data_IF_573399485525
#
_entry.id   IF_573399485525
#
_cell.length_a   1.000
_cell.length_b   1.000
_cell.length_c   1.000
_cell.angle_alpha   90.00
_cell.angle_beta   90.00
_cell.angle_gamma   90.00
#
_symmetry.space_group_name_H-M   'P 1'
#
loop_
_entity.id
_entity.type
_entity.pdbx_description
1 polymer ?
#
# COMPACT_ATOMS: atom_id res chain seq x y z
N UNK A 1 35.96 35.41 -21.61
CA UNK A 1 37.08 34.99 -22.74
C UNK A 1 37.13 33.44 -22.47
N UNK A 2 37.08 32.75 -22.67
CA UNK A 2 36.75 32.27 -24.32
C UNK A 2 35.68 31.46 -24.46
N UNK A 3 34.73 30.19 -24.70
CA UNK A 3 34.28 29.86 -25.11
C UNK A 3 34.50 28.52 -25.82
N UNK A 4 34.45 26.70 -25.44
CA UNK A 4 34.89 26.08 -26.21
C UNK A 4 33.28 25.06 -26.32
N UNK A 5 32.42 25.04 -26.97
CA UNK A 5 31.47 24.19 -27.12
C UNK A 5 32.01 23.40 -27.88
N UNK A 6 31.68 22.08 -27.18
CA UNK A 6 31.75 20.81 -28.18
C UNK A 6 30.44 20.39 -28.35
N UNK A 7 29.93 20.31 -29.04
CA UNK A 7 28.49 19.27 -29.58
C UNK A 7 28.60 17.76 -29.95
N UNK A 8 28.73 17.14 -29.07
CA UNK A 8 28.38 15.86 -29.20
C UNK A 8 27.10 15.64 -29.15
N UNK A 9 26.34 15.38 -30.22
CA UNK A 9 25.01 14.62 -30.34
C UNK A 9 24.82 12.82 -29.81
N UNK A 10 24.07 12.44 -29.85
CA UNK A 10 23.52 10.87 -29.89
C UNK A 10 24.50 10.33 -28.66
N UNK A 11 23.50 9.54 -27.74
CA UNK A 11 22.60 9.07 -27.49
C UNK A 11 21.59 9.43 -26.62
N UNK A 12 20.32 10.22 -26.98
CA UNK A 12 19.62 10.15 -25.90
C UNK A 12 18.44 8.33 -26.12
N UNK A 13 19.29 7.60 -25.56
CA UNK A 13 18.52 6.35 -24.82
C UNK A 13 16.95 7.16 -24.01
N UNK A 14 15.82 7.36 -24.64
CA UNK A 14 15.40 7.15 -23.90
C UNK A 14 14.43 5.85 -23.72
N UNK A 15 15.03 5.14 -23.01
CA UNK A 15 14.60 3.92 -23.22
C UNK A 15 13.24 4.55 -21.94
N UNK A 16 12.23 4.62 -22.19
CA UNK A 16 10.96 4.85 -21.64
C UNK A 16 10.88 2.89 -21.69
N UNK A 17 11.93 2.35 -20.10
CA UNK A 17 11.06 1.07 -19.63
C UNK A 17 9.81 1.70 -19.59
N UNK A 18 9.17 1.53 -20.12
CA UNK A 18 7.74 0.82 -19.60
C UNK A 18 7.91 -0.47 -18.63
N UNK A 19 8.31 -0.01 -17.61
CA UNK A 19 8.46 -0.99 -16.77
C UNK A 19 6.95 -1.69 -17.11
N UNK A 20 6.44 -2.86 -17.62
CA UNK A 20 5.51 -3.71 -17.25
C UNK A 20 5.99 -4.32 -15.59
N UNK A 21 4.71 -4.43 -15.05
CA UNK A 21 4.56 -4.91 -13.54
C UNK A 21 5.29 -6.58 -13.78
N UNK A 22 6.47 -6.58 -13.20
CA UNK A 22 7.34 -7.85 -13.73
C UNK A 22 7.17 -9.30 -13.06
N UNK A 23 6.56 -9.82 -14.32
CA UNK A 23 6.16 -11.46 -13.97
C UNK A 23 7.25 -11.92 -13.08
N UNK A 24 6.72 -13.20 -12.31
CA UNK A 24 7.35 -13.61 -11.52
C UNK A 24 6.25 -14.10 -9.77
N UNK A 25 7.39 -14.59 -8.90
CA UNK A 25 6.72 -14.75 -7.47
C UNK A 25 8.11 -14.47 -7.07
N UNK A 26 7.96 -14.01 -5.65
CA UNK A 26 8.62 -14.34 -4.37
C UNK A 26 7.82 -15.18 -3.40
N UNK A 27 8.75 -16.00 -2.90
CA UNK A 27 7.90 -17.04 -1.86
C UNK A 27 8.79 -16.72 -0.20
N UNK A 28 8.07 -16.70 0.52
CA UNK A 28 8.73 -16.56 1.94
C UNK A 28 10.26 -15.74 2.16
N UNK A 29 9.76 -14.44 1.97
CA UNK A 29 11.08 -13.44 1.79
C UNK A 29 10.56 -13.21 3.54
N UNK A 30 11.90 -12.87 3.87
CA UNK A 30 11.97 -12.47 5.17
C UNK A 30 12.97 -11.28 4.97
N UNK A 31 12.87 -10.02 5.70
CA UNK A 31 13.70 -8.55 6.24
C UNK A 31 13.59 -8.35 7.36
N UNK A 32 14.55 -7.96 7.71
CA UNK A 32 15.41 -7.47 9.23
C UNK A 32 15.80 -6.03 8.66
N UNK A 33 15.42 -4.92 8.81
CA UNK A 33 16.01 -3.85 8.68
C UNK A 33 16.68 -3.08 10.13
N UNK A 34 17.52 -2.59 10.23
CA UNK A 34 17.86 -1.97 11.12
C UNK A 34 19.26 -0.85 11.08
N UNK A 35 18.53 0.42 10.71
CA UNK A 35 19.19 1.88 10.28
C UNK A 35 21.16 1.49 10.52
N UNK A 36 21.21 1.82 8.92
CA UNK A 36 21.22 1.70 8.15
C UNK A 36 20.70 0.76 6.83
N UNK A 37 21.25 -0.58 7.49
CA UNK A 37 20.98 -1.37 6.44
C UNK A 37 20.69 -2.45 7.43
N UNK A 38 20.17 -3.72 6.22
CA UNK A 38 19.12 -4.87 7.24
C UNK A 38 19.82 -6.08 6.25
N UNK A 39 19.12 -7.17 6.98
CA UNK A 39 19.31 -8.75 6.02
C UNK A 39 18.04 -9.03 5.57
N UNK A 40 18.34 -9.93 4.83
CA UNK A 40 16.93 -10.69 3.73
C UNK A 40 16.98 -11.61 3.67
N UNK A 41 16.33 -12.69 3.22
CA UNK A 41 16.34 -14.06 2.73
C UNK A 41 15.30 -14.59 2.29
N UNK A 42 15.24 -14.85 1.14
CA UNK A 42 13.84 -15.85 0.31
C UNK A 42 14.02 -17.19 0.23
N UNK A 43 13.07 -17.96 0.53
CA UNK A 43 12.83 -19.64 -0.29
C UNK A 43 13.27 -19.58 -1.73
N UNK A 44 12.77 -18.72 -2.67
CA UNK A 44 12.57 -18.60 -3.97
C UNK A 44 12.44 -17.23 -4.91
N UNK A 45 13.27 -16.72 -5.70
CA UNK A 45 12.68 -15.52 -6.12
C UNK A 45 12.89 -15.82 -7.88
N UNK A 46 11.60 -15.06 -8.21
CA UNK A 46 11.79 -15.66 -9.81
C UNK A 46 11.31 -14.03 -10.47
N UNK A 47 11.78 -13.02 -10.45
CA UNK A 47 11.32 -12.13 -11.28
C UNK A 47 12.20 -11.95 -12.93
N UNK A 48 10.84 -11.42 -13.44
CA UNK A 48 11.57 -11.32 -14.89
C UNK A 48 13.16 -10.03 -14.52
N UNK A 49 13.64 -10.06 -15.24
CA UNK A 49 15.00 -9.25 -15.37
C UNK A 49 15.97 -9.09 -14.37
N UNK A 50 15.20 -9.22 -13.15
CA UNK A 50 15.89 -9.67 -11.78
C UNK A 50 16.38 -11.04 -11.79
N UNK A 51 16.24 -12.43 -12.33
CA UNK A 51 16.51 -13.59 -12.24
C UNK A 51 15.68 -14.70 -11.18
N UNK A 52 16.60 -16.15 -11.43
CA UNK A 52 16.03 -16.52 -10.56
C UNK A 52 17.32 -17.39 -9.21
N UNK A 53 16.78 -17.13 -8.30
CA UNK A 53 17.32 -17.42 -7.13
C UNK A 53 16.96 -18.37 -6.46
N UNK A 54 17.66 -19.28 -5.55
CA UNK A 54 16.87 -20.41 -4.66
C UNK A 54 17.60 -20.17 -3.21
N UNK A 55 17.23 -20.02 -2.43
CA UNK A 55 17.41 -19.48 -0.96
C UNK A 55 18.51 -18.15 -0.96
N UNK A 56 18.27 -17.25 -1.68
CA UNK A 56 18.85 -16.01 -1.46
C UNK A 56 19.31 -15.60 -0.24
N UNK A 57 20.78 -15.02 0.04
CA UNK A 57 20.74 -13.52 1.08
C UNK A 57 20.53 -12.69 0.03
N UNK A 58 19.78 -11.35 0.80
CA UNK A 58 19.79 -10.46 0.39
C UNK A 58 20.17 -8.92 1.09
N UNK A 59 21.04 -8.12 0.74
CA UNK A 59 21.09 -6.42 1.09
C UNK A 59 20.08 -6.01 1.46
N UNK A 60 19.58 -5.58 2.38
CA UNK A 60 18.14 -4.34 2.53
C UNK A 60 18.80 -3.14 3.09
N UNK A 61 17.96 -2.23 2.51
CA UNK A 61 18.48 -0.71 2.88
C UNK A 61 17.00 -0.11 2.85
N UNK A 62 16.77 0.86 3.53
CA UNK A 62 15.51 1.71 3.53
C UNK A 62 15.74 2.97 2.80
N UNK A 63 14.78 3.38 1.68
CA UNK A 63 14.90 4.41 0.96
C UNK A 63 13.74 5.64 1.42
N UNK A 64 13.67 6.20 2.48
CA UNK A 64 12.15 6.83 2.71
C UNK A 64 11.35 5.97 2.92
N UNK A 65 11.01 4.59 3.56
CA UNK A 65 9.92 4.09 3.28
C UNK A 65 9.93 2.95 2.25
N UNK A 66 10.72 2.70 0.57
CA UNK A 66 11.42 2.09 0.33
C UNK A 66 11.92 1.11 0.31
N UNK A 67 12.27 -0.18 0.77
CA UNK A 67 13.20 -1.48 1.02
C UNK A 67 13.72 -1.53 -0.09
N UNK A 68 14.79 -1.41 -0.73
CA UNK A 68 15.63 -2.09 -1.76
C UNK A 68 16.09 -3.52 -1.16
N UNK A 69 16.07 -4.13 -1.60
CA UNK A 69 16.61 -5.54 -1.69
C UNK A 69 17.41 -5.64 -2.62
N UNK A 70 18.68 -6.72 -2.12
CA UNK A 70 19.95 -6.25 -2.90
C UNK A 70 20.68 -7.83 -3.36
N UNK A 71 20.75 -8.20 -4.04
CA UNK A 71 22.17 -9.63 -4.57
C UNK A 71 23.01 -9.53 -5.93
N UNK A 72 23.91 -9.47 -5.22
CA UNK A 72 24.96 -9.19 -6.43
C UNK A 72 25.01 -7.66 -6.98
N UNK A 73 24.72 -7.82 -8.06
CA UNK A 73 24.79 -6.17 -8.63
C UNK A 73 23.19 -5.91 -9.27
N UNK A 74 22.38 -6.43 -9.00
CA UNK A 74 20.27 -6.62 -8.52
C UNK A 74 20.12 -6.37 -7.86
N UNK A 75 18.89 -5.61 -8.05
CA UNK A 75 17.80 -5.30 -6.90
C UNK A 75 16.44 -4.90 -7.08
N UNK A 76 15.48 -5.20 -6.25
CA UNK A 76 13.88 -4.80 -6.55
C UNK A 76 13.74 -3.94 -5.29
N UNK A 77 12.98 -3.36 -5.25
CA UNK A 77 11.91 -2.50 -4.54
C UNK A 77 10.81 -3.26 -3.87
N UNK A 78 10.51 -2.51 -2.86
CA UNK A 78 9.30 -3.20 -2.07
C UNK A 78 9.07 -1.88 -1.23
N UNK A 79 7.88 -0.84 -1.83
CA UNK A 79 7.50 0.42 -1.41
C UNK A 79 6.49 0.28 -0.19
N UNK A 80 6.65 -0.09 0.99
CA UNK A 80 5.93 0.55 2.13
C UNK A 80 5.32 1.95 2.65
N UNK A 81 5.51 2.81 2.18
CA UNK A 81 5.24 4.23 2.28
C UNK A 81 3.99 4.22 2.22
N UNK A 82 2.97 3.64 1.69
CA UNK A 82 1.48 3.40 2.00
C UNK A 82 1.03 2.99 3.25
N UNK A 83 2.17 2.25 4.20
CA UNK A 83 2.06 2.08 5.64
C UNK A 83 1.82 3.30 6.76
N UNK A 84 2.82 4.40 6.20
CA UNK A 84 3.40 5.54 6.73
C UNK A 84 4.47 5.46 7.78
N UNK A 85 5.04 4.59 6.98
CA UNK A 85 6.33 3.56 7.65
C UNK A 85 7.68 4.52 7.00
N UNK A 86 7.59 5.47 6.08
CA UNK A 86 8.83 6.15 5.31
C UNK A 86 10.37 6.51 6.68
N UNK A 87 10.40 6.51 7.87
CA UNK A 87 11.11 7.16 8.03
C UNK A 87 11.29 6.31 9.59
N UNK A 88 11.16 4.86 9.35
CA UNK A 88 11.39 4.10 10.68
C UNK A 88 12.53 3.94 10.55
N UNK A 89 13.28 3.84 11.71
CA UNK A 89 14.49 2.88 11.88
C UNK A 89 14.50 1.55 11.59
N UNK A 90 13.46 0.56 12.51
CA UNK A 90 13.26 -0.77 12.34
C UNK A 90 12.55 -0.87 11.57
N UNK A 91 12.57 -2.00 10.17
CA UNK A 91 11.57 -2.61 9.70
C UNK A 91 12.01 -4.46 10.09
N UNK A 92 10.81 -4.79 10.25
CA UNK A 92 10.91 -6.53 10.31
C UNK A 92 9.52 -7.24 9.24
N UNK A 93 10.15 -7.44 8.37
CA UNK A 93 8.90 -8.06 7.32
C UNK A 93 9.09 -9.88 7.32
N UNK A 94 7.92 -10.50 7.86
CA UNK A 94 8.21 -12.08 7.62
C UNK A 94 7.07 -12.53 7.14
N UNK A 95 7.73 -13.57 6.09
CA UNK A 95 6.86 -14.68 4.70
C UNK A 95 6.13 -13.68 4.19
N UNK A 96 6.46 -12.72 3.15
CA UNK A 96 5.84 -12.42 2.16
C UNK A 96 6.06 -13.26 0.83
N UNK A 97 5.16 -13.39 0.60
CA UNK A 97 5.01 -13.99 -1.08
C UNK A 97 4.14 -13.12 -1.62
N UNK A 98 4.95 -13.22 -3.07
CA UNK A 98 4.00 -12.25 -4.13
C UNK A 98 3.85 -13.10 -5.50
N UNK A 99 3.40 -12.75 -6.11
CA UNK A 99 2.81 -13.63 -7.15
C UNK A 99 2.46 -12.40 -8.79
N UNK A 100 2.96 -12.39 -9.46
CA UNK A 100 2.38 -11.57 -10.39
C UNK A 100 2.30 -12.54 -12.04
N UNK A 101 1.08 -12.79 -12.85
CA UNK A 101 0.98 -13.37 -13.70
C UNK A 101 0.06 -13.01 -14.47
N UNK A 102 -0.02 -13.71 -16.01
CA UNK A 102 -1.24 -12.83 -16.77
C UNK A 102 -2.92 -13.04 -16.27
N UNK A 103 -2.84 -13.75 -15.07
CA UNK A 103 -3.96 -14.10 -14.14
C UNK A 103 -4.56 -13.31 -13.04
N UNK A 104 -3.68 -12.91 -12.17
CA UNK A 104 -3.58 -12.68 -10.93
C UNK A 104 -2.03 -11.57 -10.55
N UNK A 105 -2.41 -10.94 -9.83
CA UNK A 105 -1.94 -9.98 -8.85
C UNK A 105 -2.20 -10.46 -7.67
N UNK A 106 -1.22 -10.80 -6.76
CA UNK A 106 -1.20 -11.28 -5.28
C UNK A 106 -0.19 -10.89 -4.54
N UNK A 107 0.03 -10.44 -3.24
CA UNK A 107 0.56 -10.65 -1.96
C UNK A 107 -0.16 -10.91 -0.87
N UNK A 108 0.76 -11.30 0.15
CA UNK A 108 0.69 -11.40 0.95
C UNK A 108 1.42 -12.25 2.23
N UNK A 109 1.72 -11.69 3.03
CA UNK A 109 2.93 -12.41 4.09
C UNK A 109 2.15 -12.46 5.76
N UNK A 110 3.00 -12.77 6.10
CA UNK A 110 2.83 -13.31 8.14
C UNK A 110 2.64 -11.94 9.05
N UNK A 111 3.72 -11.21 8.79
CA UNK A 111 3.53 -10.31 9.44
C UNK A 111 4.77 -8.90 9.21
N UNK A 112 4.26 -7.25 9.19
CA UNK A 112 5.39 -6.29 8.91
C UNK A 112 5.21 -6.21 10.18
N UNK A 113 6.60 -5.10 10.88
CA UNK A 113 6.82 -4.44 12.48
C UNK A 113 7.59 -3.24 11.36
N UNK A 114 7.17 -1.85 11.44
CA UNK A 114 7.71 -1.19 11.39
C UNK A 114 7.79 0.05 13.28
N UNK A 115 8.91 0.54 13.61
CA UNK A 115 9.15 0.85 14.39
C UNK A 115 10.41 2.20 14.25
N UNK A 116 9.60 4.03 15.05
CA UNK A 116 10.65 4.40 15.71
C UNK A 116 10.65 4.77 16.80
N UNK A 117 11.02 6.38 17.15
CA UNK A 117 10.87 6.52 18.50
C UNK A 117 9.38 7.16 18.80
N UNK A 118 9.14 7.96 17.80
CA UNK A 118 8.01 8.51 17.72
C UNK A 118 6.46 7.66 17.47
N UNK A 119 6.66 6.75 17.14
CA UNK A 119 5.77 5.51 16.35
C UNK A 119 5.83 4.23 16.39
N UNK A 120 4.73 3.06 16.78
CA UNK A 120 4.84 1.99 16.04
C UNK A 120 3.63 1.24 15.49
N UNK A 121 3.87 1.03 14.13
CA UNK A 121 2.86 0.17 13.76
C UNK A 121 3.47 -1.48 13.74
N UNK A 122 2.26 -2.68 13.12
CA UNK A 122 2.28 -3.57 12.80
C UNK A 122 0.97 -4.03 12.42
N UNK A 123 1.32 -5.21 11.42
CA UNK A 123 0.10 -5.67 10.60
C UNK A 123 0.59 -7.29 10.82
N UNK A 124 -0.69 -7.93 10.87
CA UNK A 124 -0.49 -9.57 10.55
C UNK A 124 -1.28 -9.93 9.45
N UNK A 125 -1.03 -10.97 9.13
CA UNK A 125 -1.50 -11.53 7.68
C UNK A 125 -2.09 -10.87 6.87
N UNK A 126 -1.68 -9.70 6.50
CA UNK A 126 -2.62 -8.80 5.54
C UNK A 126 -2.40 -9.64 4.01
N UNK A 127 -3.14 -9.36 2.91
CA UNK A 127 -3.38 -10.21 1.73
C UNK A 127 -3.99 -9.34 0.68
N UNK A 128 -3.58 -9.03 -0.57
CA UNK A 128 -4.28 -8.68 -1.25
C UNK A 128 -4.38 -9.89 -2.70
N UNK A 129 -5.32 -9.80 -3.13
CA UNK A 129 -5.61 -10.85 -4.32
C UNK A 129 -6.23 -10.02 -5.15
N UNK A 130 -5.86 -9.53 -6.40
CA UNK A 130 -6.52 -8.80 -7.67
C UNK A 130 -6.25 -9.99 -8.90
N UNK A 131 -7.45 -10.04 -9.22
CA UNK A 131 -7.79 -11.20 -10.70
C UNK A 131 -7.84 -9.75 -11.56
N UNK A 132 -6.65 -10.36 -12.81
CA UNK A 132 -6.83 -9.45 -13.81
C UNK A 132 -7.91 -9.99 -15.30
N UNK A 133 -8.75 -9.17 -15.52
CA UNK A 133 -9.18 -8.80 -16.48
C UNK A 133 -9.21 -8.50 -17.98
N UNK A 134 -7.82 -7.38 -18.23
CA UNK A 134 -7.61 -7.38 -18.96
C UNK A 134 -5.74 -7.10 -18.08
N UNK A 135 -4.94 -6.73 -19.52
CA UNK A 135 -3.28 -6.39 -19.69
C UNK A 135 -3.20 -5.37 -20.49
N UNK A 136 -2.55 -4.65 -19.61
CA UNK A 136 -2.41 -2.64 -19.88
C UNK A 136 -1.25 -2.67 -19.77
N UNK A 137 -0.59 -1.75 -21.19
CA UNK A 137 0.60 -1.16 -21.58
C UNK A 137 1.29 -0.39 -20.43
N UNK A 138 1.01 0.58 -19.40
CA UNK A 138 1.12 0.73 -18.60
C UNK A 138 1.42 0.24 -17.42
N UNK A 139 2.13 -0.12 -16.03
CA UNK A 139 2.00 -0.45 -14.92
C UNK A 139 1.12 0.04 -13.85
N UNK A 140 1.02 1.26 -13.73
CA UNK A 140 0.24 1.71 -13.19
C UNK A 140 -1.50 1.36 -13.67
N UNK A 141 -1.49 2.02 -14.72
CA UNK A 141 -3.02 1.43 -15.35
C UNK A 141 -3.26 0.17 -14.95
N UNK A 142 -2.64 -0.72 -15.23
CA UNK A 142 -3.33 -2.48 -15.31
C UNK A 142 -3.46 -2.69 -14.07
N UNK A 143 -1.90 -2.17 -12.76
CA UNK A 143 -2.25 -2.81 -11.51
C UNK A 143 -3.55 -2.07 -10.60
N UNK A 144 -3.79 -0.74 -11.08
CA UNK A 144 -4.80 -0.18 -10.89
C UNK A 144 -6.37 -0.52 -11.12
N UNK A 145 -6.35 -0.60 -12.89
CA UNK A 145 -7.77 -1.01 -13.09
C UNK A 145 -7.82 -1.88 -12.68
N UNK A 146 -7.28 -3.08 -12.38
CA UNK A 146 -7.47 -4.39 -12.63
C UNK A 146 -7.87 -4.40 -10.97
N UNK A 147 -6.80 -3.91 -10.24
CA UNK A 147 -7.10 -4.31 -8.51
C UNK A 147 -8.51 -3.43 -7.90
N UNK A 148 -8.90 -2.58 -8.51
CA UNK A 148 -9.85 -1.35 -7.97
C UNK A 148 -11.29 -2.01 -8.36
N UNK A 149 -10.69 -2.81 -9.82
CA UNK A 149 -12.37 -3.34 -10.69
C UNK A 149 -12.60 -4.86 -9.90
N UNK A 150 -11.48 -5.98 -9.20
CA UNK A 150 -11.87 -7.35 -8.81
C UNK A 150 -10.16 -7.34 -7.76
N UNK A 151 -10.75 -7.15 -6.53
CA UNK A 151 -10.04 -7.52 -6.02
C UNK A 151 -10.89 -8.26 -4.41
N UNK A 152 -9.89 -8.68 -3.63
CA UNK A 152 -10.05 -9.21 -2.03
C UNK A 152 -8.95 -8.39 -1.58
N UNK A 153 -9.65 -7.85 -0.29
CA UNK A 153 -8.04 -7.38 0.35
C UNK A 153 -8.45 -7.64 2.32
N UNK A 154 -7.75 -8.20 2.59
CA UNK A 154 -8.23 -9.05 4.15
C UNK A 154 -6.70 -8.93 5.38
N UNK A 155 -7.28 -8.29 6.20
CA UNK A 155 -6.03 -7.71 7.27
C UNK A 155 -6.50 -8.77 8.88
N UNK A 156 -5.68 -9.56 8.91
CA UNK A 156 -6.11 -10.10 10.46
C UNK A 156 -6.13 -9.11 11.71
N UNK A 157 -4.91 -7.98 11.71
CA UNK A 157 -4.45 -7.01 12.75
C UNK A 157 -3.87 -6.24 11.97
N UNK A 158 -4.25 -4.53 12.67
CA UNK A 158 -3.01 -4.00 12.25
C UNK A 158 -3.68 -2.90 13.84
N UNK A 159 -2.16 -2.35 14.16
CA UNK A 159 -1.97 -1.88 15.50
C UNK A 159 -0.74 -0.72 15.08
N UNK A 160 -1.59 0.49 15.31
CA UNK A 160 -0.95 1.86 15.15
C UNK A 160 -0.38 2.09 16.29
N UNK A 161 0.28 3.01 17.01
CA UNK A 161 0.72 3.70 18.11
C UNK A 161 1.79 4.94 17.79
N UNK A 162 1.20 5.86 18.08
CA UNK A 162 1.81 7.14 18.08
C UNK A 162 2.11 7.82 19.37
N UNK A 163 3.23 8.62 19.68
CA UNK A 163 3.35 9.79 20.58
C UNK A 163 2.38 10.46 20.89
N UNK A 164 1.70 10.98 19.85
CA UNK A 164 0.43 12.35 20.04
C UNK A 164 -0.80 11.51 19.94
N UNK A 165 -1.92 12.34 20.51
CA UNK A 165 -3.28 12.03 20.54
C UNK A 165 -3.77 12.67 19.42
N UNK A 166 -4.32 11.49 18.50
CA UNK A 166 -4.71 12.26 17.26
C UNK A 166 -5.97 11.22 16.72
N UNK A 167 -6.08 10.61 17.55
CA UNK A 167 -7.23 9.46 16.66
C UNK A 167 -8.89 9.71 17.42
N UNK A 168 -10.17 10.43 16.90
CA UNK A 168 -11.07 10.65 16.94
C UNK A 168 -11.88 9.51 17.18
N UNK A 169 -12.91 9.23 18.49
CA UNK A 169 -13.78 8.55 18.46
C UNK A 169 -14.88 8.85 16.92
N UNK A 170 -15.27 7.94 16.58
CA UNK A 170 -16.33 7.63 14.77
C UNK A 170 -18.04 7.34 15.80
N UNK A 171 -18.07 7.36 16.68
CA UNK A 171 -19.27 7.23 17.51
C UNK A 171 -20.30 8.13 18.12
N UNK A 172 -19.40 8.76 18.92
CA UNK A 172 -19.61 9.51 20.10
C UNK A 172 -19.72 10.77 19.85
N UNK A 173 -20.03 12.48 20.10
CA UNK A 173 -19.74 13.35 19.73
C UNK A 173 -18.75 14.15 20.38
N UNK A 174 -18.14 13.73 21.51
CA UNK A 174 -16.94 14.19 22.31
C UNK A 174 -16.11 13.80 21.50
N UNK A 175 -15.20 14.62 22.20
CA UNK A 175 -13.70 14.46 20.90
C UNK A 175 -12.72 13.65 22.26
N UNK A 176 -12.91 12.33 21.92
CA UNK A 176 -12.01 11.29 22.58
C UNK A 176 -10.71 11.42 21.93
N UNK A 177 -9.40 11.81 21.75
CA UNK A 177 -8.63 11.39 21.07
C UNK A 177 -7.59 10.36 21.41
N UNK A 178 -7.13 9.54 21.12
CA UNK A 178 -6.31 8.15 21.80
C UNK A 178 -5.62 8.32 21.00
N UNK A 179 -3.99 7.97 21.06
CA UNK A 179 -2.92 7.57 20.63
C UNK A 179 -2.49 6.35 19.77
N UNK A 180 -3.66 5.57 20.51
CA UNK A 180 -3.69 3.87 19.31
C UNK A 180 -4.57 3.24 18.40
N UNK A 181 -4.33 3.15 17.19
CA UNK A 181 -5.74 2.46 16.60
C UNK A 181 -5.60 1.07 16.75
N UNK A 182 -6.38 0.45 16.50
CA UNK A 182 -6.41 -1.27 16.68
C UNK A 182 -7.32 -1.82 15.56
N UNK A 183 -7.16 -2.21 14.46
CA UNK A 183 -8.15 -2.51 13.52
C UNK A 183 -7.63 -4.04 13.70
N UNK A 184 -9.05 -4.96 13.55
CA UNK A 184 -9.07 -6.38 13.56
C UNK A 184 -10.27 -6.86 12.64
N UNK A 185 -9.59 -7.74 11.83
CA UNK A 185 -10.70 -8.36 10.70
C UNK A 185 -10.99 -7.55 9.31
N UNK A 186 -10.20 -6.64 9.19
CA UNK A 186 -10.50 -6.06 8.29
C UNK A 186 -10.44 -6.50 6.60
N UNK A 187 -11.76 -6.90 5.80
CA UNK A 187 -12.49 -7.42 4.44
C UNK A 187 -12.72 -5.95 3.74
N UNK A 188 -11.90 -6.37 2.74
CA UNK A 188 -12.56 -5.39 1.37
C UNK A 188 -12.39 -6.22 0.43
N UNK A 189 -13.89 -6.40 -0.35
CA UNK A 189 -14.65 -7.35 -1.34
C UNK A 189 -14.70 -5.95 -2.34
N UNK A 190 -13.75 -6.06 -3.58
CA UNK A 190 -14.08 -5.17 -4.68
C UNK A 190 -14.45 -5.88 -6.20
N UNK A 191 -15.64 -5.28 -6.44
CA UNK A 191 -16.27 -6.55 -7.82
C UNK A 191 -16.78 -5.90 -8.62
N UNK A 192 -16.17 -5.79 -9.93
CA UNK A 192 -16.87 -4.86 -10.93
C UNK A 192 -17.13 -3.42 -10.48
N UNK A 193 -15.92 -2.86 -9.46
CA UNK A 193 -15.82 -1.50 -8.84
C UNK A 193 -16.76 -1.48 -7.53
N UNK A 194 -17.70 -2.19 -7.60
CA UNK A 194 -18.62 -2.31 -6.12
C UNK A 194 -17.64 -2.97 -5.26
N UNK A 195 -17.43 -1.72 -4.28
CA UNK A 195 -17.17 -2.81 -2.78
C UNK A 195 -17.61 -2.79 -1.15
N UNK A 196 -17.49 -3.75 -0.82
CA UNK A 196 -18.11 -3.98 0.57
C UNK A 196 -17.04 -4.03 1.37
N UNK A 197 -16.94 -3.76 2.27
CA UNK A 197 -15.71 -4.16 3.29
C UNK A 197 -16.26 -3.88 4.86
N UNK A 198 -15.60 -4.52 5.86
CA UNK A 198 -15.81 -4.51 7.28
C UNK A 198 -14.67 -4.41 8.05
N UNK A 199 -14.69 -3.46 9.27
CA UNK A 199 -13.34 -3.68 9.94
C UNK A 199 -13.99 -3.47 11.07
N UNK A 200 -13.22 -3.70 12.63
CA UNK A 200 -13.32 -3.45 13.83
C UNK A 200 -12.24 -2.94 14.28
N UNK A 201 -12.70 -1.70 15.06
CA UNK A 201 -12.07 -0.36 14.73
C UNK A 201 -12.05 -0.30 16.52
N UNK A 202 -10.84 0.04 17.30
CA UNK A 202 -11.03 0.32 18.68
C UNK A 202 -11.80 2.37 18.51
N UNK A 203 -11.44 2.50 17.81
CA UNK A 203 -12.30 4.20 17.48
C UNK A 203 -13.91 3.82 17.18
N UNK A 204 -14.47 2.48 16.92
CA UNK A 204 -15.69 2.27 16.88
C UNK A 204 -16.22 1.68 18.05
N UNK A 205 -14.88 1.86 19.55
CA UNK A 205 -15.97 1.10 20.83
C UNK A 205 -15.48 -0.58 20.20
N UNK A 206 -14.75 -1.00 19.55
CA UNK A 206 -15.00 -2.17 19.42
C UNK A 206 -16.27 -2.94 18.04
N UNK A 207 -17.20 -2.00 17.68
CA UNK A 207 -18.00 -1.89 16.85
C UNK A 207 -17.75 -2.32 15.67
N UNK A 208 -18.30 -3.31 14.32
CA UNK A 208 -17.85 -3.89 13.54
C UNK A 208 -18.09 -2.50 12.61
N UNK A 209 -17.63 -1.93 11.78
CA UNK A 209 -17.57 -0.85 10.82
C UNK A 209 -18.14 -1.56 9.52
N UNK A 210 -19.15 -1.26 8.81
CA UNK A 210 -19.48 -1.95 7.22
C UNK A 210 -19.41 -0.60 6.82
N UNK A 211 -19.00 -0.86 5.44
CA UNK A 211 -18.92 0.27 4.36
C UNK A 211 -19.17 -0.28 2.79
N UNK A 212 -19.61 -0.04 2.13
CA UNK A 212 -20.02 -0.08 0.82
C UNK A 212 -20.17 0.94 0.00
N UNK A 213 -19.08 0.74 -1.27
CA UNK A 213 -19.43 2.11 -2.41
C UNK A 213 -18.82 1.51 -4.18
N UNK A 214 -18.05 2.67 -4.69
CA UNK A 214 -18.01 2.57 -5.53
C UNK A 214 -16.14 2.90 -5.60
N UNK A 215 -15.23 2.17 -6.12
CA UNK A 215 -14.09 2.64 -6.86
C UNK A 215 -13.61 2.90 -8.24
N UNK A 216 -13.05 3.29 -8.73
CA UNK A 216 -12.69 3.48 -10.36
C UNK A 216 -11.14 4.21 -10.40
N UNK A 217 -10.62 3.52 -11.10
CA UNK A 217 -9.43 4.29 -11.80
C UNK A 217 -9.99 5.16 -12.82
N UNK A 218 -9.60 6.67 -13.36
CA UNK A 218 -9.35 7.32 -14.23
C UNK A 218 -8.61 7.37 -14.97
N UNK A 219 -8.16 7.18 -16.02
CA UNK A 219 -6.89 6.85 -16.68
C UNK A 219 -6.46 8.53 -17.14
N UNK A 220 -7.58 9.00 -17.86
CA UNK A 220 -7.92 10.33 -18.34
C UNK A 220 -6.83 11.35 -17.52
N UNK A 221 -7.29 11.12 -16.20
CA UNK A 221 -6.98 12.11 -15.13
C UNK A 221 -5.95 11.50 -14.45
N UNK A 222 -5.71 10.98 -14.47
CA UNK A 222 -4.81 9.83 -13.75
C UNK A 222 -4.95 9.78 -12.11
N UNK A 223 -6.24 10.00 -11.66
CA UNK A 223 -6.78 9.66 -10.47
C UNK A 223 -7.91 8.73 -9.78
N UNK A 224 -7.67 7.94 -8.85
CA UNK A 224 -8.79 6.97 -8.38
C UNK A 224 -9.95 7.80 -7.84
N UNK A 225 -11.01 7.23 -8.31
CA UNK A 225 -12.27 7.97 -7.64
C UNK A 225 -12.58 6.51 -6.64
N UNK A 226 -13.16 7.26 -4.91
CA UNK A 226 -13.71 6.62 -4.38
C UNK A 226 -15.55 6.79 -3.71
N UNK A 227 -16.51 6.28 -4.39
CA UNK A 227 -17.93 7.00 -3.55
C UNK A 227 -18.45 6.07 -2.76
N UNK A 228 -17.99 6.58 -1.33
CA UNK A 228 -18.95 6.29 -0.09
C UNK A 228 -19.97 6.35 -0.38
N UNK A 229 -20.84 5.28 -0.34
CA UNK A 229 -22.41 4.98 -0.63
C UNK A 229 -23.16 4.72 0.72
N UNK A 230 -22.32 3.93 1.74
CA UNK A 230 -22.84 3.73 3.03
C UNK A 230 -21.82 3.23 4.05
N UNK A 231 -21.53 3.98 5.11
CA UNK A 231 -20.84 3.51 6.54
C UNK A 231 -21.54 3.49 7.47
N UNK A 232 -21.56 2.11 7.99
CA UNK A 232 -22.43 1.94 9.52
C UNK A 232 -21.36 1.24 10.47
N UNK A 233 -21.54 1.87 12.15
CA UNK A 233 -20.74 1.02 13.11
C UNK A 233 -22.00 0.70 13.78
N UNK A 234 -22.64 -1.03 13.50
CA UNK A 234 -23.06 -1.42 14.20
C UNK A 234 -24.86 -1.19 13.23
N UNK A 235 -25.66 -0.09 14.23
CA UNK A 235 -26.49 0.38 13.85
C UNK A 235 -26.75 1.88 13.39
N UNK A 236 -25.95 2.11 13.88
CA UNK A 236 -25.09 3.91 13.94
C UNK A 236 -24.44 4.22 12.32
N UNK A 237 -25.35 5.20 11.69
CA UNK A 237 -24.82 5.81 10.06
C UNK A 237 -23.49 6.76 10.28
N UNK A 238 -22.38 6.30 10.32
CA UNK A 238 -21.32 6.69 10.31
C UNK A 238 -20.60 7.65 8.98
N UNK A 239 -21.53 7.97 8.42
CA UNK A 239 -20.88 8.21 6.71
C UNK A 239 -20.32 9.51 6.96
N UNK A 240 -21.28 10.85 7.39
CA UNK A 240 -20.97 12.02 7.34
C UNK A 240 -19.03 12.16 8.68
N UNK A 241 -19.68 11.74 9.47
CA UNK A 241 -18.38 11.57 10.22
C UNK A 241 -17.40 10.58 9.57
N UNK A 242 -17.28 10.23 8.81
CA UNK A 242 -15.74 9.68 8.35
C UNK A 242 -15.53 10.68 7.17
N UNK A 243 -16.19 11.52 6.76
CA UNK A 243 -15.91 12.26 5.56
C UNK A 243 -15.40 13.73 6.49
N UNK A 244 -15.76 13.92 7.67
CA UNK A 244 -15.48 14.82 8.60
C UNK A 244 -14.04 14.89 9.07
N UNK A 245 -13.85 13.49 9.42
CA UNK A 245 -11.95 13.22 9.51
C UNK A 245 -11.56 12.89 8.26
N UNK A 246 -12.03 12.47 7.26
CA UNK A 246 -11.30 12.52 6.03
C UNK A 246 -10.81 14.05 5.52
N UNK A 247 -11.90 14.62 5.32
CA UNK A 247 -11.81 16.50 5.70
C UNK A 247 -10.81 17.01 5.91
N UNK A 248 -10.11 16.74 6.89
CA UNK A 248 -9.13 17.06 7.62
C UNK A 248 -7.90 16.55 6.93
N UNK A 249 -7.50 15.60 6.24
CA UNK A 249 -6.47 15.29 5.51
C UNK A 249 -6.35 15.78 4.03
N UNK A 250 -7.33 16.45 3.43
CA UNK A 250 -7.53 17.18 2.21
C UNK A 250 -5.86 17.74 1.90
N UNK A 251 -5.26 17.69 0.77
CA UNK A 251 -3.73 18.44 0.23
C UNK A 251 -4.03 18.48 -1.33
N UNK A 252 -3.02 18.69 -1.71
CA UNK A 252 -2.59 18.48 -3.10
C UNK A 252 -3.00 17.26 -3.74
N UNK A 253 -3.16 16.06 -3.42
CA UNK A 253 -3.25 15.07 -3.84
C UNK A 253 -4.38 14.14 -3.13
N UNK A 254 -5.15 14.64 -2.22
CA UNK A 254 -6.31 14.14 -1.93
C UNK A 254 -7.29 15.15 -2.06
N UNK A 255 -8.63 14.88 -2.82
CA UNK A 255 -9.91 15.72 -2.14
C UNK A 255 -11.04 15.02 -1.79
N UNK A 256 -11.31 15.51 -0.72
CA UNK A 256 -12.50 14.88 0.22
C UNK A 256 -13.68 15.76 -0.04
N UNK A 257 -15.00 15.26 -0.75
CA UNK A 257 -16.55 16.33 -1.38
C UNK A 257 -17.36 15.17 -0.85
N UNK A 258 -18.41 14.68 0.08
CA UNK A 258 -18.83 13.82 0.61
C UNK A 258 -20.21 14.15 -1.20
N UNK A 259 -20.56 12.73 -1.09
CA UNK A 259 -19.63 11.45 -1.12
C UNK A 259 -18.26 10.93 -1.77
N UNK A 260 -17.59 11.70 -2.39
CA UNK A 260 -16.39 11.55 -2.77
C UNK A 260 -15.08 11.48 -2.29
N UNK A 261 -14.15 10.88 -2.28
CA UNK A 261 -12.75 10.20 -2.06
C UNK A 261 -12.07 10.70 -3.73
N UNK A 262 -11.32 11.59 -3.74
CA UNK A 262 -10.57 11.64 -4.67
C UNK A 262 -9.01 12.19 -4.95
N UNK A 263 -8.18 10.63 -5.14
CA UNK A 263 -6.59 10.53 -4.83
C UNK A 263 -5.91 11.17 -6.46
N UNK A 264 -5.12 12.00 -6.28
CA UNK A 264 -4.63 12.40 -7.86
C UNK A 264 -3.48 11.61 -7.48
N UNK A 265 -2.83 10.39 -8.83
CA UNK A 265 -1.56 10.34 -8.85
C UNK A 265 -0.64 10.90 -9.35
N UNK A 266 1.02 10.91 -8.68
CA UNK A 266 1.61 11.87 -9.71
C UNK A 266 2.83 10.74 -10.03
#
# INVERSE_FOLDING_TARGET
>A
MMKSKLFSTLILFHLFAYAELPNGQIQALNANYNSPTGTGTAKYINIDEFGEYRNPQLEVENYNGTLMFSIEDKSFELDLSMLGVSDAQTIGLNNLNFSNNSKNIALNFSSAKALDDDFSFSVSNPSVDCTRTGIFDDIKTDLLSNCLKYSKLRISRLDFRSDTSEFTNLITEEEITSSKIDLSDFKLDINSGKFKGEVKSSMSQGLTIKVEGLSQFKVESNQIEIKLDKAKAGIFNIKSKIFDELEKMDSDTISVREPYITIQLK
#
